data_IF_273474451135
#
_entry.id   IF_273474451135
#
_cell.length_a   1.000
_cell.length_b   1.000
_cell.length_c   1.000
_cell.angle_alpha   90.00
_cell.angle_beta   90.00
_cell.angle_gamma   90.00
#
_symmetry.space_group_name_H-M   'P 1'
#
loop_
_entity.id
_entity.type
_entity.pdbx_description
1 polymer ?
#
# COMPACT_ATOMS: atom_id res chain seq x y z
N UNK A 1 19.80 3.80 -10.60
CA UNK A 1 20.10 3.33 -9.70
C UNK A 1 20.58 1.86 -8.93
N UNK A 2 21.36 1.67 -8.51
CA UNK A 2 21.86 0.64 -7.93
C UNK A 2 20.86 -0.58 -6.73
N UNK A 3 20.64 -1.62 -7.80
CA UNK A 3 19.33 -2.49 -6.97
C UNK A 3 20.11 -2.91 -5.03
N UNK A 4 21.37 -2.77 -5.07
CA UNK A 4 22.11 -3.56 -3.64
C UNK A 4 21.86 -2.18 -2.68
N UNK A 5 21.48 -1.13 -3.12
CA UNK A 5 21.56 -0.29 -1.85
C UNK A 5 19.38 -0.43 -1.49
N UNK A 6 18.90 -1.29 -1.89
CA UNK A 6 17.41 -1.63 -1.27
C UNK A 6 17.90 -2.30 -0.08
N UNK A 7 18.74 -2.94 0.05
CA UNK A 7 19.27 -3.97 1.50
C UNK A 7 19.58 -3.25 2.85
N UNK A 8 20.12 -2.12 2.69
CA UNK A 8 21.08 -1.71 3.50
C UNK A 8 20.95 -0.96 5.14
N UNK A 9 19.47 -0.81 4.43
CA UNK A 9 18.28 0.27 5.55
C UNK A 9 17.83 -0.84 6.65
N UNK A 10 19.18 -1.20 7.45
CA UNK A 10 18.61 -2.44 8.87
C UNK A 10 17.96 -1.89 9.69
N UNK A 11 17.42 -0.52 9.84
CA UNK A 11 17.29 -0.01 11.20
C UNK A 11 16.18 0.84 11.43
N UNK A 12 15.38 1.04 9.93
CA UNK A 12 13.83 1.69 10.22
C UNK A 12 13.32 0.33 9.10
N UNK A 13 11.94 -0.35 9.45
CA UNK A 13 11.27 -1.31 8.65
C UNK A 13 11.00 -0.56 7.32
N UNK A 14 11.05 -0.30 6.59
CA UNK A 14 10.21 0.15 5.37
C UNK A 14 9.91 1.63 5.16
N UNK A 15 11.10 2.11 3.77
CA UNK A 15 10.56 3.46 3.21
C UNK A 15 9.70 3.09 2.60
N UNK A 16 8.50 3.95 2.77
CA UNK A 16 7.19 4.20 1.74
C UNK A 16 7.21 3.42 0.39
N UNK A 17 8.47 3.70 0.11
CA UNK A 17 9.13 2.84 -1.21
C UNK A 17 9.05 1.04 -1.31
N UNK A 18 9.49 0.82 -0.44
CA UNK A 18 9.79 -0.97 -0.23
C UNK A 18 8.40 -1.64 -0.03
N UNK A 19 7.65 -0.77 0.91
CA UNK A 19 6.03 -0.86 1.13
C UNK A 19 5.68 -1.62 0.01
N UNK A 20 5.52 -0.23 -0.99
CA UNK A 20 4.55 -0.93 -1.90
C UNK A 20 5.11 -1.76 -3.00
N UNK A 21 6.49 -1.77 -2.89
CA UNK A 21 6.99 -2.38 -3.92
C UNK A 21 6.45 -3.81 -3.40
N UNK A 22 6.33 -4.10 -2.15
CA UNK A 22 6.34 -5.65 -1.28
C UNK A 22 4.68 -5.71 -2.13
N UNK A 23 4.05 -4.99 -1.66
CA UNK A 23 2.45 -5.03 -2.15
C UNK A 23 2.41 -5.36 -3.39
N UNK A 24 2.86 -4.02 -4.46
CA UNK A 24 3.00 -4.87 -5.92
C UNK A 24 3.21 -5.80 -6.17
N UNK A 25 4.64 -6.42 -5.52
CA UNK A 25 5.57 -7.86 -5.92
C UNK A 25 4.62 -9.21 -5.54
N UNK A 26 3.73 -9.10 -4.92
CA UNK A 26 2.75 -9.90 -3.95
C UNK A 26 1.17 -9.63 -5.49
N UNK A 27 1.28 -8.57 -5.18
CA UNK A 27 0.08 -8.38 -6.65
C UNK A 27 0.42 -9.02 -8.12
N UNK A 28 1.75 -9.02 -8.34
CA UNK A 28 2.20 -9.33 -9.65
C UNK A 28 2.63 -10.50 -9.64
N UNK A 29 2.19 -11.25 -8.86
CA UNK A 29 1.67 -12.91 -8.64
C UNK A 29 0.31 -13.15 -9.03
N UNK A 30 -0.45 -12.11 -9.24
CA UNK A 30 -2.30 -12.14 -10.20
C UNK A 30 -3.32 -12.58 -8.68
N UNK A 31 -2.36 -12.24 -7.39
CA UNK A 31 -3.38 -12.55 -6.21
C UNK A 31 -4.08 -11.47 -6.06
N UNK A 32 -5.44 -11.39 -6.07
CA UNK A 32 -6.55 -10.92 -5.51
C UNK A 32 -6.69 -9.72 -4.41
N UNK A 33 -6.86 -8.51 -4.48
CA UNK A 33 -6.69 -7.23 -3.75
C UNK A 33 -7.26 -8.03 -2.05
N UNK A 34 -7.89 -8.97 -2.14
CA UNK A 34 -8.68 -9.31 -1.12
C UNK A 34 -8.15 -10.57 -0.66
N UNK A 35 -6.90 -11.23 -1.12
CA UNK A 35 -6.60 -12.26 -0.71
C UNK A 35 -5.97 -12.54 0.79
N UNK A 36 -5.94 -13.62 1.12
CA UNK A 36 -5.17 -13.34 2.57
C UNK A 36 -3.70 -12.62 2.84
N UNK A 37 -3.04 -13.12 1.47
CA UNK A 37 -1.80 -12.60 1.56
C UNK A 37 -1.64 -10.90 1.34
N UNK A 38 -2.44 -10.72 0.40
CA UNK A 38 -2.59 -9.08 0.32
C UNK A 38 -3.05 -8.14 1.16
N UNK A 39 -3.98 -8.61 2.28
CA UNK A 39 -4.35 -8.31 3.42
C UNK A 39 -3.41 -8.32 4.41
N UNK A 40 -3.06 -9.30 4.59
CA UNK A 40 -1.22 -8.87 5.80
C UNK A 40 -0.39 -8.18 5.24
N UNK A 41 -0.20 -7.92 4.08
CA UNK A 41 0.79 -6.55 4.19
C UNK A 41 0.03 -5.38 3.94
N UNK A 42 -1.61 -5.11 3.44
CA UNK A 42 -2.41 -4.22 3.40
C UNK A 42 -2.14 -3.72 5.21
N UNK A 43 -2.47 -5.00 6.42
CA UNK A 43 -2.58 -4.44 7.22
C UNK A 43 -1.24 -3.75 8.18
N UNK A 44 0.18 -4.93 7.57
CA UNK A 44 0.90 -4.12 8.09
C UNK A 44 1.26 -2.11 7.23
N UNK A 45 0.68 -2.07 6.76
CA UNK A 45 0.34 -1.05 5.53
C UNK A 45 -0.22 0.20 6.80
N UNK A 46 -1.78 -0.73 7.11
CA UNK A 46 -2.36 -0.08 8.30
C UNK A 46 -1.54 0.28 9.58
N UNK A 47 -1.11 -0.46 10.05
CA UNK A 47 -0.28 -0.11 11.03
C UNK A 47 0.95 1.20 10.94
N UNK A 48 1.65 1.27 9.88
CA UNK A 48 2.21 1.78 9.54
C UNK A 48 1.87 3.66 9.56
N UNK A 49 1.06 3.37 8.99
CA UNK A 49 0.23 4.59 8.43
C UNK A 49 -0.79 5.03 9.82
N UNK A 50 -1.32 4.42 10.55
CA UNK A 50 -1.91 4.87 12.15
C UNK A 50 -0.71 5.38 13.06
N UNK A 51 0.57 4.77 12.93
CA UNK A 51 1.55 5.64 14.01
C UNK A 51 2.12 6.78 13.23
N UNK A 52 1.65 7.08 11.84
CA UNK A 52 2.03 8.36 11.29
C UNK A 52 1.07 9.44 11.54
N UNK A 53 0.26 8.99 11.19
CA UNK A 53 -1.58 9.87 10.66
C UNK A 53 -2.44 9.31 11.65
N UNK A 54 -2.02 8.59 12.17
CA UNK A 54 -3.78 8.32 13.66
C UNK A 54 -4.62 7.69 12.88
N UNK A 55 -4.45 7.30 11.73
CA UNK A 55 -5.87 6.69 10.70
C UNK A 55 -6.48 5.65 11.62
N UNK A 56 -7.54 6.48 11.73
CA UNK A 56 -8.84 5.62 12.28
C UNK A 56 -9.75 5.34 10.86
N UNK A 57 -10.65 4.31 11.28
CA UNK A 57 -11.11 3.45 9.82
C UNK A 57 -11.54 4.59 8.39
N UNK A 58 -12.15 5.36 9.22
CA UNK A 58 -12.94 6.34 8.09
C UNK A 58 -11.38 7.16 7.33
N UNK A 59 -10.40 7.94 7.72
CA UNK A 59 -9.60 8.01 6.82
C UNK A 59 -8.87 7.40 6.10
N UNK A 60 -8.62 5.82 6.50
CA UNK A 60 -7.90 4.77 5.69
C UNK A 60 -8.98 4.80 4.49
N UNK A 61 -10.15 5.06 4.71
CA UNK A 61 -11.17 4.49 3.89
C UNK A 61 -10.88 5.95 2.70
N UNK A 62 -10.83 7.09 3.29
CA UNK A 62 -10.49 8.32 2.44
C UNK A 62 -9.42 8.33 1.48
N UNK A 63 -8.26 7.68 2.49
CA UNK A 63 -6.88 7.39 1.22
C UNK A 63 -7.31 6.70 0.69
N UNK A 64 -8.24 5.02 0.87
CA UNK A 64 -8.41 4.65 -0.47
C UNK A 64 -8.90 5.48 -1.93
N UNK A 65 -10.10 5.87 -1.18
CA UNK A 65 -10.85 7.16 -2.38
C UNK A 65 -10.07 7.99 -3.30
N UNK A 66 -8.48 8.14 -2.40
CA UNK A 66 -7.61 9.41 -2.96
C UNK A 66 -7.23 8.74 -4.08
N UNK A 67 -6.52 7.82 -3.52
CA UNK A 67 -6.02 6.54 -4.77
C UNK A 67 -7.21 6.73 -6.21
N UNK A 68 -7.97 6.47 -6.13
CA UNK A 68 -8.91 6.39 -7.39
C UNK A 68 -9.34 7.80 -7.74
N UNK A 69 -9.82 8.50 -7.03
CA UNK A 69 -10.50 10.27 -7.49
C UNK A 69 -9.56 10.57 -7.93
N UNK A 70 -8.11 10.95 -7.65
CA UNK A 70 -7.41 11.87 -7.77
C UNK A 70 -5.71 11.50 -8.31
N UNK A 71 -5.90 12.33 -9.87
CA UNK A 71 -4.41 11.41 -10.66
C UNK A 71 -3.64 11.72 -10.39
N UNK A 72 -3.21 12.71 -9.75
CA UNK A 72 -1.88 13.13 -9.25
C UNK A 72 -1.36 12.25 -7.31
N UNK A 73 -2.97 11.52 -7.31
CA UNK A 73 -1.87 10.06 -6.16
C UNK A 73 -2.09 9.76 -6.76
N UNK A 74 -2.49 9.09 -7.90
CA UNK A 74 -2.39 7.97 -8.71
C UNK A 74 -1.40 7.87 -9.44
N UNK A 75 -0.10 8.87 -9.94
CA UNK A 75 0.95 9.38 -10.63
C UNK A 75 1.93 9.21 -9.61
N UNK A 76 1.91 9.33 -7.98
CA UNK A 76 2.92 8.79 -7.11
C UNK A 76 3.25 7.34 -7.33
N UNK A 77 2.07 6.53 -7.25
CA UNK A 77 2.57 4.91 -7.73
C UNK A 77 2.77 4.70 -8.90
N UNK A 78 2.28 5.29 -10.19
CA UNK A 78 2.67 4.97 -11.35
C UNK A 78 4.47 4.45 -11.44
N UNK A 79 5.17 4.80 -10.94
CA UNK A 79 6.41 5.00 -11.17
C UNK A 79 7.30 3.39 -10.88
N UNK A 80 6.12 2.34 -9.75
CA UNK A 80 6.04 1.77 -9.35
C UNK A 80 5.41 0.41 -10.32
N UNK A 81 3.63 0.53 -10.62
CA UNK A 81 2.86 0.02 -11.29
C UNK A 81 1.87 1.39 -12.13
N UNK A 82 1.33 1.36 -13.48
CA UNK A 82 0.11 1.76 -13.25
C UNK A 82 -1.33 1.30 -12.74
N UNK A 83 -1.22 0.38 -12.57
CA UNK A 83 -2.54 -0.45 -11.87
C UNK A 83 -2.09 -0.54 -10.23
N UNK A 84 -0.97 -0.05 -9.97
CA UNK A 84 -1.06 -0.41 -8.02
C UNK A 84 -1.60 1.03 -7.58
N UNK A 85 -2.19 2.10 -7.99
CA UNK A 85 -2.99 2.92 -6.88
C UNK A 85 -4.25 2.35 -6.59
N UNK A 86 -5.04 1.88 -8.09
CA UNK A 86 -6.36 1.00 -8.41
C UNK A 86 -6.65 -0.24 -7.30
N UNK A 87 -5.43 -0.85 -7.78
CA UNK A 87 -5.00 -2.49 -6.45
C UNK A 87 -5.45 -1.78 -5.19
N UNK A 88 -4.20 -0.86 -5.10
CA UNK A 88 -4.37 -0.52 -3.13
C UNK A 88 -5.56 -0.15 -3.27
N UNK A 89 -6.16 1.20 -3.41
CA UNK A 89 -7.29 1.28 -3.60
C UNK A 89 -8.27 0.60 -2.81
N UNK A 90 -8.57 -0.83 -3.53
CA UNK A 90 -9.63 -1.57 -3.27
C UNK A 90 -9.15 -2.95 -2.56
N UNK A 91 -8.01 -2.84 -1.98
CA UNK A 91 -7.18 -3.56 -0.81
C UNK A 91 -7.27 -2.93 0.36
N UNK A 92 -7.00 -1.64 0.51
CA UNK A 92 -7.47 -0.76 1.48
C UNK A 92 -8.67 -0.65 2.11
N UNK A 93 -9.87 -0.51 1.02
CA UNK A 93 -11.37 -0.02 1.32
C UNK A 93 -11.96 -1.38 2.02
N UNK A 94 -11.05 -2.57 1.04
CA UNK A 94 -11.99 -4.41 1.83
C UNK A 94 -10.85 -4.22 3.30
N UNK A 95 -9.96 -3.82 3.18
CA UNK A 95 -9.11 -4.45 4.96
C UNK A 95 -10.21 -3.50 6.09
N UNK A 96 -10.42 -2.46 5.58
CA UNK A 96 -11.08 -1.37 6.01
C UNK A 96 -12.69 -1.22 7.04
N UNK A 97 -13.23 -2.08 5.36
CA UNK A 97 -14.59 -2.30 5.51
C UNK A 97 -15.12 -3.80 6.48
N UNK A 98 -13.21 -5.03 6.90
CA UNK A 98 -13.54 -6.40 7.57
C UNK A 98 -12.55 -6.21 8.60
N UNK A 99 -11.83 -4.85 9.24
CA UNK A 99 -11.21 -5.16 10.03
C UNK A 99 -10.80 -4.19 11.29
N UNK A 100 -11.12 -2.76 10.55
CA UNK A 100 -11.47 -1.77 11.24
C UNK A 100 -12.75 -1.20 11.83
#
# INVERSE_FOLDING_TARGET
>A
MDPSQLVKDSCCPFSKRALYWHIWRSGINGLAPASDEVQRIVKKHHTFTEQHQNATQEVYIAMAQLYHEHPEFRKQLDPFHPQLAEFMAHAMRKFADQNL
#
